data_IF_267747425435
#
_entry.id   IF_267747425435
#
_cell.length_a   1.000
_cell.length_b   1.000
_cell.length_c   1.000
_cell.angle_alpha   90.00
_cell.angle_beta   90.00
_cell.angle_gamma   90.00
#
_symmetry.space_group_name_H-M   'P 1'
#
loop_
_entity.id
_entity.type
_entity.pdbx_description
1 polymer ?
#
# COMPACT_ATOMS: atom_id res chain seq x y z
N UNK A 1 -27.62 -3.60 5.21
CA UNK A 1 -27.36 -4.04 6.39
C UNK A 1 -28.31 -3.51 7.22
N UNK A 2 -28.79 -4.11 8.29
CA UNK A 2 -29.53 -3.55 9.50
C UNK A 2 -28.38 -3.56 10.40
N UNK A 3 -28.66 -2.73 11.79
CA UNK A 3 -27.61 -2.28 12.85
C UNK A 3 -26.75 -3.67 13.66
N UNK A 4 -27.84 -4.29 13.47
CA UNK A 4 -27.89 -5.90 14.48
C UNK A 4 -27.10 -7.17 13.52
N UNK A 5 -26.75 -6.97 12.11
CA UNK A 5 -26.65 -7.36 11.12
C UNK A 5 -24.78 -6.89 10.92
N UNK A 6 -24.66 -5.77 11.24
CA UNK A 6 -23.46 -4.90 11.43
C UNK A 6 -22.61 -5.03 12.93
N UNK A 7 -23.56 -5.15 13.82
CA UNK A 7 -22.58 -5.59 15.28
C UNK A 7 -22.24 -6.92 15.12
N UNK A 8 -23.19 -7.81 14.51
CA UNK A 8 -22.69 -9.53 14.50
C UNK A 8 -21.03 -9.47 12.98
N UNK A 9 -21.51 -8.72 12.22
CA UNK A 9 -20.43 -8.60 11.32
C UNK A 9 -18.64 -8.14 12.25
N UNK A 10 -19.07 -7.51 13.56
CA UNK A 10 -17.85 -6.55 13.69
C UNK A 10 -17.13 -7.41 15.00
N UNK A 11 -18.24 -8.51 15.37
CA UNK A 11 -17.62 -9.57 16.34
C UNK A 11 -16.06 -10.73 15.84
N UNK A 12 -17.26 -10.85 13.65
CA UNK A 12 -16.32 -11.72 13.26
C UNK A 12 -14.99 -11.27 13.31
N UNK A 13 -14.22 -12.12 12.99
CA UNK A 13 -12.82 -11.91 12.47
C UNK A 13 -12.25 -11.18 10.91
N UNK A 14 -13.59 -12.04 9.97
CA UNK A 14 -13.57 -11.52 8.89
C UNK A 14 -13.09 -10.16 8.55
N UNK A 15 -12.31 -9.95 7.82
CA UNK A 15 -11.77 -8.14 7.50
C UNK A 15 -12.79 -7.92 7.09
N UNK A 16 -12.73 -8.33 5.64
CA UNK A 16 -14.11 -8.09 4.86
C UNK A 16 -15.62 -7.41 5.04
N UNK A 17 -15.99 -8.31 6.28
CA UNK A 17 -17.30 -8.43 7.05
C UNK A 17 -17.78 -7.29 7.44
N UNK A 18 -16.28 -6.82 8.47
CA UNK A 18 -16.27 -5.54 9.72
C UNK A 18 -16.54 -5.01 8.83
N UNK A 19 -15.50 -4.07 7.25
CA UNK A 19 -15.71 -3.46 6.53
C UNK A 19 -16.65 -2.66 6.27
N UNK A 20 -17.78 -3.91 5.49
CA UNK A 20 -18.85 -3.75 5.08
C UNK A 20 -19.91 -3.47 5.96
N UNK A 21 -19.36 -3.86 7.28
CA UNK A 21 -20.69 -3.03 8.85
C UNK A 21 -20.10 -1.92 8.71
N UNK A 22 -18.79 -1.15 8.84
CA UNK A 22 -18.43 0.36 8.80
C UNK A 22 -19.55 0.59 8.12
N UNK A 23 -19.22 0.65 6.88
CA UNK A 23 -19.22 1.03 5.69
C UNK A 23 -21.53 1.30 5.83
N UNK A 24 -21.83 0.18 5.91
CA UNK A 24 -23.29 -0.09 5.94
C UNK A 24 -23.90 1.34 7.52
N UNK A 25 -23.14 0.91 8.76
CA UNK A 25 -23.33 2.22 9.27
C UNK A 25 -22.98 3.68 9.25
N UNK A 26 -22.22 3.75 8.80
CA UNK A 26 -22.42 5.22 7.66
C UNK A 26 -23.48 5.99 7.09
N UNK A 27 -23.60 4.65 6.42
CA UNK A 27 -25.09 5.30 5.31
C UNK A 27 -26.10 5.18 6.11
N UNK A 28 -26.28 4.21 7.27
CA UNK A 28 -27.55 4.54 7.85
C UNK A 28 -27.71 5.67 8.51
N UNK A 29 -26.87 6.11 9.31
CA UNK A 29 -26.01 7.34 9.36
C UNK A 29 -27.00 8.05 10.47
N UNK A 30 -27.72 7.07 11.60
CA UNK A 30 -28.33 7.87 12.38
C UNK A 30 -27.42 7.61 14.03
N UNK A 31 -28.53 8.35 14.76
CA UNK A 31 -27.60 9.07 16.22
C UNK A 31 -26.92 7.12 16.76
N UNK A 32 -27.58 6.37 16.34
CA UNK A 32 -27.23 4.54 16.77
C UNK A 32 -25.92 4.64 16.23
N UNK A 33 -26.19 4.41 15.36
CA UNK A 33 -25.18 4.07 13.90
C UNK A 33 -24.00 4.86 14.63
N UNK A 34 -23.97 6.09 14.54
CA UNK A 34 -22.49 6.94 15.24
C UNK A 34 -22.00 6.86 16.33
N UNK A 35 -22.89 6.61 17.42
CA UNK A 35 -22.42 6.05 18.66
C UNK A 35 -21.66 4.76 18.58
N UNK A 36 -21.76 3.93 17.69
CA UNK A 36 -21.71 2.66 17.59
C UNK A 36 -20.55 2.92 16.77
N UNK A 37 -19.55 4.00 16.01
CA UNK A 37 -18.89 3.74 15.35
C UNK A 37 -17.55 4.85 16.05
N UNK A 38 -18.82 5.95 16.73
CA UNK A 38 -17.49 6.41 17.85
C UNK A 38 -16.90 5.58 19.07
N UNK A 39 -17.51 4.64 18.74
CA UNK A 39 -17.27 3.40 19.84
C UNK A 39 -16.41 2.78 19.92
N UNK A 40 -16.61 2.12 18.28
CA UNK A 40 -15.64 1.54 17.91
C UNK A 40 -13.76 2.25 17.28
N UNK A 41 -14.28 3.35 16.99
CA UNK A 41 -13.30 4.70 17.00
C UNK A 41 -12.16 4.37 18.12
N UNK A 42 -12.80 4.43 19.20
CA UNK A 42 -11.59 4.80 20.43
C UNK A 42 -11.53 3.51 21.48
N UNK A 43 -12.17 2.65 20.82
CA UNK A 43 -11.77 1.05 21.42
C UNK A 43 -10.03 0.96 21.29
N UNK A 44 -9.29 1.01 22.41
CA UNK A 44 -8.09 0.62 22.07
C UNK A 44 -7.64 -1.12 22.38
N UNK A 45 -8.52 -1.75 22.23
CA UNK A 45 -8.27 -3.56 21.93
C UNK A 45 -8.94 -3.15 20.45
N UNK A 46 -9.61 -2.84 19.78
CA UNK A 46 -10.08 -3.03 18.89
C UNK A 46 -8.85 -2.56 17.58
N UNK A 47 -9.13 -3.87 16.27
CA UNK A 47 -7.52 -3.37 15.18
C UNK A 47 -7.01 -2.01 15.19
N UNK A 48 -6.20 -1.39 14.56
CA UNK A 48 -5.97 -0.15 14.48
C UNK A 48 -6.67 0.24 12.85
N UNK A 49 -7.07 -0.95 12.34
CA UNK A 49 -7.46 -0.22 10.94
C UNK A 49 -8.57 -0.07 10.87
N UNK A 50 -9.55 -1.37 11.73
CA UNK A 50 -11.33 -1.09 12.05
C UNK A 50 -10.95 0.42 12.58
N UNK A 51 -10.43 0.87 13.78
CA UNK A 51 -10.59 2.39 14.37
C UNK A 51 -10.24 2.98 13.40
N UNK A 52 -9.35 3.07 12.46
CA UNK A 52 -9.22 4.30 11.69
C UNK A 52 -10.58 4.45 10.91
N UNK A 53 -11.07 3.31 10.24
CA UNK A 53 -12.32 3.40 9.26
C UNK A 53 -13.71 4.13 10.12
N UNK A 54 -13.68 3.72 11.18
CA UNK A 54 -14.80 4.06 12.12
C UNK A 54 -14.46 5.82 12.49
N UNK A 55 -13.49 5.81 12.53
CA UNK A 55 -12.65 7.06 12.75
C UNK A 55 -13.11 8.09 11.77
N UNK A 56 -12.50 7.42 10.16
CA UNK A 56 -13.22 8.21 8.95
C UNK A 56 -14.58 8.40 8.47
N UNK A 57 -15.70 7.61 9.54
CA UNK A 57 -16.80 7.32 9.12
C UNK A 57 -17.53 8.41 9.88
N UNK A 58 -17.21 8.38 11.18
CA UNK A 58 -17.63 9.39 11.98
C UNK A 58 -16.86 11.15 11.58
N UNK A 59 -16.32 11.42 11.21
CA UNK A 59 -15.95 12.62 10.47
C UNK A 59 -16.70 13.25 9.17
N UNK A 60 -17.09 12.12 8.42
CA UNK A 60 -17.83 12.49 7.22
C UNK A 60 -18.65 12.64 7.35
N UNK A 61 -19.80 12.14 8.57
CA UNK A 61 -21.15 12.10 8.99
C UNK A 61 -21.20 13.91 9.67
N UNK A 62 -20.48 14.70 10.17
CA UNK A 62 -20.30 15.86 10.27
C UNK A 62 -20.65 16.75 9.69
N UNK A 63 -21.50 17.60 9.54
CA UNK A 63 -21.46 18.61 8.53
C UNK A 63 -20.51 19.46 9.00
N UNK A 64 -19.85 19.83 7.91
CA UNK A 64 -18.63 20.59 7.27
C UNK A 64 -18.49 21.67 8.08
N UNK A 65 -18.07 21.51 9.51
CA UNK A 65 -17.97 23.03 9.89
C UNK A 65 -15.90 23.54 10.27
N UNK A 66 -15.75 24.41 9.76
CA UNK A 66 -14.53 24.71 9.88
C UNK A 66 -13.03 23.78 9.54
N UNK A 67 -12.89 24.54 7.93
CA UNK A 67 -11.67 24.18 7.52
C UNK A 67 -10.41 24.55 8.81
N UNK A 68 -10.02 23.73 9.43
CA UNK A 68 -8.69 24.36 10.37
C UNK A 68 -7.75 23.66 9.22
N UNK A 69 -7.47 24.86 8.23
CA UNK A 69 -6.25 24.88 7.91
C UNK A 69 -5.29 24.48 9.18
N UNK A 70 -4.45 23.90 8.52
CA UNK A 70 -3.09 23.88 9.86
C UNK A 70 -2.42 24.78 8.80
N UNK A 71 -2.53 25.55 9.47
CA UNK A 71 -1.46 26.52 9.16
C UNK A 71 -0.03 26.12 9.96
N UNK A 72 0.61 25.23 9.16
CA UNK A 72 2.12 24.98 9.99
C UNK A 72 2.55 25.04 8.95
N UNK A 73 3.65 25.68 8.22
CA UNK A 73 4.27 25.76 6.96
C UNK A 73 5.44 24.59 7.50
N UNK A 74 5.46 23.43 6.80
CA UNK A 74 6.03 22.45 6.32
C UNK A 74 6.66 22.82 5.28
N UNK A 75 7.84 23.66 5.20
CA UNK A 75 8.74 24.01 4.17
C UNK A 75 9.02 22.49 3.63
N UNK A 76 8.32 21.81 2.95
CA UNK A 76 8.64 21.25 1.60
C UNK A 76 9.73 22.06 0.61
N UNK A 77 11.22 20.82 1.05
CA UNK A 77 12.52 22.12 -0.02
C UNK A 77 11.81 21.84 -1.32
N UNK A 78 11.39 23.29 -2.06
CA UNK A 78 11.69 23.16 -3.53
C UNK A 78 12.69 23.02 -3.96
N UNK A 79 12.57 21.79 -4.74
CA UNK A 79 13.85 21.07 -5.65
C UNK A 79 13.38 21.77 -6.76
N UNK A 80 13.73 22.97 -7.46
CA UNK A 80 13.64 23.49 -8.67
C UNK A 80 13.86 23.03 -9.80
N UNK A 81 13.32 23.06 -11.03
CA UNK A 81 13.57 22.46 -12.23
C UNK A 81 15.45 22.58 -12.55
N UNK A 82 15.27 21.00 -12.71
CA UNK A 82 16.55 21.00 -14.08
C UNK A 82 15.51 20.16 -15.08
N UNK A 83 15.25 20.48 -15.97
CA UNK A 83 14.73 19.91 -17.02
C UNK A 83 16.09 20.18 -18.68
N UNK A 84 16.69 19.04 -18.90
CA UNK A 84 17.28 18.79 -20.27
C UNK A 84 17.54 17.58 -20.62
N UNK A 85 16.65 17.19 -21.44
CA UNK A 85 17.34 16.14 -22.27
C UNK A 85 18.10 15.15 -22.41
N UNK A 86 17.28 14.02 -22.46
CA UNK A 86 17.64 13.00 -24.17
C UNK A 86 16.32 12.30 -24.48
N UNK A 87 15.84 12.81 -25.56
CA UNK A 87 14.61 12.63 -26.16
C UNK A 87 14.92 10.64 -26.90
N UNK A 88 13.83 10.21 -26.68
CA UNK A 88 13.28 9.04 -28.04
C UNK A 88 14.29 8.90 -28.83
N UNK A 89 14.90 7.06 -28.19
CA UNK A 89 15.18 6.17 -29.65
C UNK A 89 14.84 4.88 -28.88
N UNK A 90 14.45 4.27 -29.81
CA UNK A 90 14.40 2.89 -29.46
C UNK A 90 13.48 1.86 -28.64
N UNK A 91 12.62 1.16 -28.46
CA UNK A 91 11.92 0.86 -27.46
C UNK A 91 12.25 -0.61 -26.76
N UNK A 92 11.15 -0.41 -25.48
CA UNK A 92 11.45 -1.72 -25.52
C UNK A 92 10.36 -1.92 -24.01
N UNK A 93 9.29 -1.74 -24.57
CA UNK A 93 7.91 -2.07 -23.41
C UNK A 93 8.28 -3.41 -22.72
N UNK A 94 9.05 -2.93 -21.27
CA UNK A 94 9.07 -4.19 -20.24
C UNK A 94 7.58 -4.88 -19.92
N UNK A 95 7.03 -5.43 -20.64
CA UNK A 95 5.53 -6.18 -20.65
C UNK A 95 6.01 -7.20 -18.96
N UNK A 96 5.55 -7.15 -18.12
CA UNK A 96 5.33 -7.70 -16.90
C UNK A 96 4.18 -8.56 -17.29
N UNK A 97 4.90 -9.75 -17.96
CA UNK A 97 3.60 -11.13 -18.55
C UNK A 97 3.73 -11.79 -17.10
N UNK A 98 2.76 -11.86 -16.19
CA UNK A 98 2.41 -12.07 -15.20
C UNK A 98 0.77 -12.86 -15.88
N UNK A 99 0.98 -13.50 -17.04
CA UNK A 99 -0.43 -14.27 -17.07
C UNK A 99 -0.18 -15.63 -17.26
N UNK A 100 -1.13 -16.40 -16.87
CA UNK A 100 -1.09 -18.23 -16.90
C UNK A 100 -0.05 -18.57 -16.09
N UNK A 101 -0.61 -18.87 -14.64
CA UNK A 101 -0.82 -20.27 -13.98
C UNK A 101 -1.92 -19.77 -12.49
N UNK A 102 -3.32 -19.71 -13.00
CA UNK A 102 -4.66 -19.86 -11.96
C UNK A 102 -4.88 -21.30 -11.62
N UNK A 103 -4.05 -21.35 -10.33
CA UNK A 103 -4.59 -23.15 -9.71
C UNK A 103 -5.49 -22.56 -8.55
N UNK A 104 -6.77 -23.02 -8.75
CA UNK A 104 -7.77 -22.99 -7.83
C UNK A 104 -6.97 -23.03 -5.86
N UNK A 105 -7.25 -22.08 -5.22
CA UNK A 105 -7.14 -21.93 -4.42
C UNK A 105 -8.81 -22.07 -3.27
N UNK A 106 -9.08 -23.45 -3.29
CA UNK A 106 -10.25 -24.12 -2.43
C UNK A 106 -9.18 -24.41 -1.00
N UNK A 107 -9.96 -24.37 0.13
CA UNK A 107 -9.33 -24.80 1.60
C UNK A 107 -8.62 -23.85 2.31
N UNK A 108 -9.10 -23.15 2.84
CA UNK A 108 -8.63 -22.46 4.09
C UNK A 108 -8.52 -23.77 4.91
N UNK A 109 -6.84 -23.68 4.78
CA UNK A 109 -6.10 -24.81 5.93
C UNK A 109 -5.91 -23.55 7.01
N UNK A 110 -5.74 -23.78 8.33
CA UNK A 110 -4.93 -23.47 9.85
C UNK A 110 -3.42 -23.27 9.57
N UNK A 111 -3.21 -21.91 9.32
CA UNK A 111 -1.25 -21.63 9.37
C UNK A 111 -1.37 -21.25 11.42
N UNK A 112 -0.57 -22.73 11.42
CA UNK A 112 -0.38 -22.56 12.90
C UNK A 112 0.89 -21.12 12.61
N UNK A 113 1.14 -21.05 14.47
CA UNK A 113 1.66 -19.11 14.34
C UNK A 113 2.89 -19.32 14.18
N UNK A 114 3.81 -17.97 13.41
CA UNK A 114 4.75 -17.24 13.55
C UNK A 114 4.19 -16.08 14.10
N UNK A 115 3.91 -15.83 14.98
CA UNK A 115 3.87 -14.13 15.30
C UNK A 115 4.75 -13.27 14.73
N UNK A 116 4.51 -12.52 13.96
CA UNK A 116 5.53 -11.48 13.60
C UNK A 116 4.91 -10.19 14.55
N UNK A 117 5.51 -10.44 15.95
CA UNK A 117 5.27 -9.30 16.72
C UNK A 117 6.96 -8.58 16.74
N UNK A 118 7.34 -7.95 16.97
CA UNK A 118 8.34 -6.96 17.74
C UNK A 118 9.94 -7.37 16.56
N UNK A 119 10.36 -7.10 15.26
CA UNK A 119 11.49 -6.67 15.06
C UNK A 119 11.49 -6.15 13.77
N UNK A 120 10.90 -4.99 13.50
CA UNK A 120 11.14 -3.69 12.92
C UNK A 120 11.40 -2.76 14.18
N UNK A 121 13.02 -3.22 14.04
CA UNK A 121 13.54 -2.49 15.68
C UNK A 121 14.00 -0.67 14.51
N UNK A 122 13.20 0.37 14.71
CA UNK A 122 13.21 1.28 14.60
C UNK A 122 14.36 2.50 15.53
N UNK A 123 15.69 2.76 14.84
CA UNK A 123 16.00 3.30 15.99
C UNK A 123 16.14 4.72 15.59
N UNK A 124 16.29 5.65 16.88
CA UNK A 124 15.59 6.82 16.66
C UNK A 124 16.63 8.04 16.90
N UNK A 125 16.26 9.03 16.43
CA UNK A 125 16.62 10.60 17.15
C UNK A 125 15.51 11.84 17.13
N UNK A 126 15.44 12.36 17.52
CA UNK A 126 14.55 13.87 17.76
C UNK A 126 13.20 13.12 17.30
N UNK A 127 12.31 13.62 18.18
CA UNK A 127 10.66 14.69 18.65
C UNK A 127 9.64 13.73 19.57
N UNK A 128 10.05 13.85 20.76
CA UNK A 128 9.89 13.80 22.05
C UNK A 128 7.97 13.61 22.47
N UNK A 129 7.55 15.06 21.93
CA UNK A 129 6.40 15.41 21.84
C UNK A 129 5.29 15.04 20.45
N UNK A 130 5.78 14.66 20.15
CA UNK A 130 4.91 13.96 18.62
C UNK A 130 4.96 12.28 18.57
N UNK A 131 5.80 12.05 19.50
CA UNK A 131 5.65 10.17 19.66
C UNK A 131 4.40 9.57 19.96
N UNK A 132 3.83 10.75 21.18
CA UNK A 132 2.72 10.46 21.99
C UNK A 132 1.31 10.13 21.19
N UNK A 133 1.15 10.70 20.17
CA UNK A 133 0.12 10.75 19.43
C UNK A 133 0.31 9.80 17.88
N UNK A 134 1.58 9.72 17.58
CA UNK A 134 2.53 9.24 16.57
C UNK A 134 2.56 7.66 17.32
N UNK A 135 2.06 6.94 18.41
CA UNK A 135 2.67 5.92 19.10
C UNK A 135 2.07 4.36 18.54
N UNK A 136 1.23 4.50 17.50
CA UNK A 136 1.10 3.74 16.83
C UNK A 136 1.11 3.88 15.53
N UNK A 137 1.88 3.25 14.75
CA UNK A 137 1.96 3.85 13.30
C UNK A 137 0.90 3.51 12.61
N UNK A 138 0.61 4.39 12.38
CA UNK A 138 -0.47 4.26 11.29
C UNK A 138 -0.61 4.42 9.85
N UNK A 139 -0.10 3.54 9.15
CA UNK A 139 -0.51 3.41 7.95
C UNK A 139 -1.36 4.31 6.91
N UNK A 140 -3.00 4.89 7.56
CA UNK A 140 -3.62 5.25 6.70
C UNK A 140 -3.39 6.70 6.90
N UNK A 141 -2.75 7.99 8.07
CA UNK A 141 -2.44 9.02 7.81
C UNK A 141 -1.26 8.99 6.42
N UNK A 142 -0.45 7.69 6.14
CA UNK A 142 0.51 8.06 4.64
C UNK A 142 -0.56 8.36 3.44
N UNK A 143 -1.46 7.46 3.83
CA UNK A 143 -2.34 7.09 2.71
C UNK A 143 -2.89 8.17 2.52
N UNK A 144 -2.85 9.25 3.58
CA UNK A 144 -3.99 10.42 3.39
C UNK A 144 -3.13 11.91 2.81
N UNK A 145 -1.69 11.26 3.59
CA UNK A 145 -0.89 12.71 3.11
C UNK A 145 -0.16 12.26 1.47
N UNK A 146 -0.25 11.35 1.34
CA UNK A 146 -0.05 10.32 -0.11
C UNK A 146 -1.08 10.91 -0.68
N UNK A 147 -2.29 10.43 -0.39
CA UNK A 147 -3.67 11.11 -1.47
C UNK A 147 -3.35 12.85 -1.47
N UNK A 148 -3.13 13.40 -1.01
CA UNK A 148 -3.00 15.40 -0.65
C UNK A 148 -1.88 15.56 -1.72
N UNK A 149 -0.65 14.89 -1.57
CA UNK A 149 0.46 14.83 -2.28
C UNK A 149 0.51 14.90 -4.09
N UNK A 150 -0.08 13.69 -4.18
CA UNK A 150 -0.19 12.58 -5.58
C UNK A 150 -1.58 12.93 -6.41
N UNK A 151 -2.53 13.48 -5.52
CA UNK A 151 -3.96 13.12 -6.39
C UNK A 151 -4.01 11.71 -6.51
N UNK A 152 -3.95 10.63 -5.50
CA UNK A 152 -4.11 9.55 -5.74
C UNK A 152 -4.62 8.86 -4.49
N UNK A 153 -6.27 8.78 -4.58
CA UNK A 153 -7.36 7.79 -3.33
C UNK A 153 -6.63 6.96 -2.20
N UNK A 154 -6.44 7.48 -1.48
CA UNK A 154 -6.31 6.64 -0.26
C UNK A 154 -6.53 4.98 -0.25
N UNK A 155 -7.86 5.30 -0.24
CA UNK A 155 -8.74 3.84 -0.44
C UNK A 155 -7.72 3.06 -1.47
N UNK A 156 -7.42 3.86 -2.73
CA UNK A 156 -6.54 2.96 -3.91
C UNK A 156 -5.46 2.52 -3.61
N UNK A 157 -4.94 3.56 -2.89
CA UNK A 157 -3.39 3.13 -2.19
C UNK A 157 -3.61 1.75 -1.26
N UNK A 158 -4.42 1.94 -0.04
CA UNK A 158 -4.77 1.10 0.56
C UNK A 158 -5.11 -0.30 0.25
N UNK A 159 -5.65 -0.35 -1.12
CA UNK A 159 -6.49 -1.62 -1.74
C UNK A 159 -5.16 -2.27 -2.15
N UNK A 160 -4.21 -1.63 -2.82
CA UNK A 160 -2.97 -2.10 -3.44
C UNK A 160 -2.15 -2.50 -2.12
N UNK A 161 -1.67 -2.22 -1.59
CA UNK A 161 -1.17 -2.62 -0.34
C UNK A 161 -2.06 -3.69 0.47
N UNK A 162 -3.31 -4.04 0.42
CA UNK A 162 -4.14 -5.25 0.94
C UNK A 162 -3.92 -6.45 -0.40
N UNK A 163 -4.07 -5.88 -1.64
CA UNK A 163 -3.71 -7.01 -2.50
C UNK A 163 -2.79 -7.58 -2.95
N UNK A 164 -1.50 -6.90 -2.30
CA UNK A 164 -0.23 -7.16 -2.66
C UNK A 164 0.58 -8.32 -1.49
N UNK A 165 -0.10 -7.51 -0.39
CA UNK A 165 0.40 -8.45 0.85
C UNK A 165 -0.53 -8.55 2.37
N UNK A 166 -1.74 -8.51 1.60
CA UNK A 166 -2.47 -8.22 2.90
C UNK A 166 -2.45 -7.59 3.93
N UNK A 167 -1.90 -6.88 3.98
CA UNK A 167 -1.88 -5.58 4.45
C UNK A 167 -0.39 -5.65 5.34
N UNK A 168 0.60 -6.82 4.85
CA UNK A 168 1.83 -6.81 5.57
C UNK A 168 2.37 -8.05 6.08
N UNK A 169 0.88 -8.87 5.51
CA UNK A 169 1.02 -10.12 6.47
C UNK A 169 1.69 -11.26 5.64
N UNK A 170 1.60 -10.53 4.60
CA UNK A 170 2.29 -11.81 3.82
C UNK A 170 3.16 -11.34 2.45
N UNK A 171 4.02 -10.90 2.81
CA UNK A 171 5.12 -10.18 2.11
C UNK A 171 6.27 -11.37 1.56
N UNK A 172 6.18 -12.51 1.04
CA UNK A 172 6.44 -13.71 1.07
C UNK A 172 7.69 -14.17 1.68
N UNK A 173 8.18 -15.53 1.69
CA UNK A 173 9.27 -16.27 2.57
C UNK A 173 10.49 -16.45 1.55
N UNK A 174 10.60 -15.83 0.15
CA UNK A 174 11.78 -16.32 -0.79
C UNK A 174 12.85 -15.50 -0.33
N UNK A 175 13.89 -16.14 -0.20
CA UNK A 175 15.53 -15.05 0.29
C UNK A 175 15.22 -14.70 -1.07
N UNK A 176 15.43 -13.43 -1.72
CA UNK A 176 15.22 -12.58 -3.13
C UNK A 176 15.79 -12.83 -3.65
N UNK A 177 17.79 -13.11 -3.25
CA UNK A 177 18.79 -13.42 -3.85
C UNK A 177 19.05 -14.72 -4.51
N UNK A 178 18.16 -15.36 -4.04
CA UNK A 178 18.05 -17.24 -4.44
C UNK A 178 17.22 -17.37 -5.08
N UNK A 179 15.99 -16.05 -5.80
CA UNK A 179 14.55 -16.27 -6.63
C UNK A 179 15.31 -16.32 -7.99
N UNK A 180 16.38 -15.01 -8.37
CA UNK A 180 17.00 -15.41 -9.28
C UNK A 180 18.26 -16.65 -9.55
N UNK A 181 18.21 -17.35 -9.31
CA UNK A 181 19.29 -18.20 -9.46
C UNK A 181 18.43 -19.89 -9.69
N UNK A 182 17.11 -19.57 -9.90
CA UNK A 182 16.25 -20.85 -10.05
C UNK A 182 16.31 -21.34 -11.74
N UNK A 183 16.92 -22.35 -11.90
CA UNK A 183 17.38 -22.74 -12.97
C UNK A 183 15.83 -23.18 -14.31
N UNK A 184 14.99 -23.18 -13.75
CA UNK A 184 13.37 -24.26 -14.01
C UNK A 184 13.05 -23.48 -15.67
N UNK A 185 13.53 -22.39 -15.83
CA UNK A 185 13.23 -21.51 -16.74
C UNK A 185 14.56 -20.41 -17.29
N UNK A 186 15.15 -21.16 -18.46
CA UNK A 186 16.24 -21.09 -19.04
C UNK A 186 16.12 -20.19 -20.46
N UNK A 187 15.11 -19.65 -20.62
CA UNK A 187 15.09 -18.65 -22.36
C UNK A 187 16.33 -17.50 -22.31
N UNK A 188 16.82 -17.17 -22.91
CA UNK A 188 17.87 -16.29 -23.15
C UNK A 188 17.44 -14.81 -22.41
N UNK A 189 16.08 -13.96 -23.12
CA UNK A 189 15.35 -13.13 -22.07
C UNK A 189 15.01 -12.88 -20.71
N UNK A 190 14.63 -14.48 -20.44
CA UNK A 190 14.39 -14.71 -18.80
C UNK A 190 15.57 -14.34 -18.25
N UNK A 191 16.80 -14.96 -18.57
CA UNK A 191 18.26 -14.81 -18.13
C UNK A 191 18.62 -13.63 -17.64
N UNK A 192 18.58 -13.27 -18.75
CA UNK A 192 18.80 -11.41 -19.14
C UNK A 192 17.74 -10.91 -17.69
N UNK A 193 17.24 -10.55 -17.88
CA UNK A 193 16.20 -9.88 -17.04
C UNK A 193 15.95 -10.48 -15.48
N UNK A 194 16.21 -11.83 -15.01
CA UNK A 194 16.83 -12.02 -13.53
C UNK A 194 18.54 -11.62 -12.84
N UNK A 195 19.19 -11.33 -14.31
CA UNK A 195 20.35 -10.51 -14.13
C UNK A 195 20.32 -9.24 -13.48
N UNK A 196 19.09 -8.55 -14.58
CA UNK A 196 19.12 -7.21 -13.85
C UNK A 196 18.24 -7.27 -13.14
N UNK A 197 17.51 -7.80 -12.69
CA UNK A 197 16.45 -7.60 -11.03
C UNK A 197 17.33 -8.03 -10.27
N UNK A 198 18.73 -9.07 -10.05
CA UNK A 198 19.58 -9.45 -9.19
C UNK A 198 20.33 -8.48 -8.96
N UNK A 199 20.76 -7.81 -10.00
CA UNK A 199 21.69 -6.26 -9.96
C UNK A 199 21.10 -5.03 -9.18
N UNK A 200 20.11 -4.85 -9.64
CA UNK A 200 19.36 -3.66 -8.76
C UNK A 200 18.94 -4.15 -7.56
N UNK A 201 18.69 -5.04 -7.07
CA UNK A 201 18.27 -5.83 -5.25
C UNK A 201 19.37 -5.49 -4.85
N UNK A 202 20.74 -5.82 -5.42
CA UNK A 202 21.51 -5.77 -4.95
C UNK A 202 22.22 -4.40 -4.52
N UNK A 203 21.93 -3.67 -5.41
CA UNK A 203 22.35 -1.72 -5.09
C UNK A 203 21.13 -1.61 -4.42
N UNK A 204 20.03 -1.41 -4.69
CA UNK A 204 19.01 -1.35 -3.44
C UNK A 204 19.41 -1.69 -1.67
N UNK A 205 19.88 -2.84 -1.88
CA UNK A 205 20.50 -3.33 -0.33
C UNK A 205 21.24 -2.68 -0.29
N UNK A 206 22.36 -2.27 -0.62
CA UNK A 206 23.70 -1.62 -0.64
C UNK A 206 23.66 0.26 -0.09
N UNK A 207 22.36 0.46 -1.23
CA UNK A 207 21.92 1.91 -0.89
C UNK A 207 21.34 2.25 0.61
N UNK A 208 20.32 1.15 0.97
CA UNK A 208 19.83 1.16 2.56
C UNK A 208 20.88 0.36 3.66
N UNK A 209 21.65 -0.10 2.97
CA UNK A 209 22.49 0.05 4.48
C UNK A 209 22.48 -2.04 4.70
N UNK A 210 21.14 -2.98 3.91
CA UNK A 210 20.59 -3.63 4.12
C UNK A 210 21.48 -5.27 3.84
N UNK A 211 22.00 -6.19 4.57
CA UNK A 211 22.14 -7.19 4.12
C UNK A 211 21.53 -8.20 2.76
N UNK A 212 21.84 -8.67 1.87
CA UNK A 212 21.54 -9.23 1.03
C UNK A 212 21.06 -10.37 0.99
N UNK A 213 21.36 -11.21 1.67
CA UNK A 213 21.32 -12.40 2.22
C UNK A 213 19.83 -12.34 3.61
N UNK A 214 19.48 -11.62 4.04
CA UNK A 214 18.38 -11.04 5.20
C UNK A 214 16.75 -11.13 4.32
N UNK A 215 16.94 -10.41 3.38
CA UNK A 215 15.99 -9.81 2.45
C UNK A 215 14.74 -10.86 1.88
N UNK A 216 13.89 -11.05 2.85
CA UNK A 216 12.66 -11.87 1.83
C UNK A 216 11.55 -11.07 1.19
N UNK A 217 10.61 -11.26 0.38
CA UNK A 217 9.74 -11.13 -0.62
C UNK A 217 9.33 -12.19 -1.48
N UNK A 218 8.60 -11.39 -2.58
CA UNK A 218 7.07 -12.90 -3.44
C UNK A 218 8.16 -13.86 -4.04
N UNK A 219 7.55 -14.07 -4.90
CA UNK A 219 8.38 -15.25 -5.46
C UNK A 219 9.01 -15.05 -6.84
N UNK A 220 8.97 -13.73 -7.44
CA UNK A 220 9.44 -13.63 -8.41
C UNK A 220 10.47 -12.05 -8.18
N UNK A 221 10.34 -12.41 -6.79
CA UNK A 221 11.85 -11.25 -5.94
C UNK A 221 10.70 -9.93 -5.45
N UNK A 222 9.83 -9.40 -5.73
CA UNK A 222 9.15 -8.64 -5.17
C UNK A 222 8.87 -8.25 -3.81
N UNK A 223 9.36 -7.13 -3.58
CA UNK A 223 10.20 -6.45 -2.06
C UNK A 223 8.70 -5.43 -1.48
N UNK A 224 8.74 -5.52 -0.44
CA UNK A 224 8.36 -4.96 0.77
C UNK A 224 6.45 -4.81 0.30
N UNK A 225 5.56 -4.11 1.08
CA UNK A 225 4.22 -3.98 1.29
C UNK A 225 3.37 -4.22 0.41
N UNK A 226 4.43 -3.19 -0.79
CA UNK A 226 3.19 -2.93 -2.11
C UNK A 226 3.91 -4.15 -3.24
N UNK A 227 5.30 -4.71 -2.83
CA UNK A 227 5.75 -6.15 -3.89
C UNK A 227 5.91 -5.39 -5.26
N UNK A 228 7.17 -4.70 -5.09
CA UNK A 228 7.68 -3.62 -5.97
C UNK A 228 8.44 -4.60 -6.59
N UNK A 229 9.07 -5.14 -8.03
CA UNK A 229 10.47 -5.69 -8.48
C UNK A 229 11.54 -4.62 -8.31
N UNK A 230 12.67 -5.09 -8.02
CA UNK A 230 14.02 -4.63 -7.83
C UNK A 230 14.37 -3.14 -8.93
N UNK A 231 14.41 -3.57 -10.05
CA UNK A 231 14.74 -2.96 -11.44
C UNK A 231 13.54 -1.31 -11.40
N UNK A 232 11.98 -1.72 -10.91
CA UNK A 232 11.00 -0.53 -10.98
C UNK A 232 11.70 0.37 -9.25
N UNK A 233 12.28 -0.20 -8.80
CA UNK A 233 12.10 0.63 -7.31
C UNK A 233 13.49 1.31 -7.49
N UNK A 234 14.74 0.97 -8.54
CA UNK A 234 15.49 1.61 -8.92
C UNK A 234 15.09 3.04 -9.54
N UNK A 235 14.40 2.75 -10.44
CA UNK A 235 13.86 3.66 -11.40
C UNK A 235 12.27 4.92 -10.87
N UNK A 236 11.87 4.47 -9.78
CA UNK A 236 10.84 4.50 -9.04
C UNK A 236 10.65 5.40 -7.53
N UNK A 237 11.41 4.42 -6.68
CA UNK A 237 11.68 4.30 -5.33
C UNK A 237 11.71 5.34 -5.15
N UNK A 238 11.14 6.39 -4.03
CA UNK A 238 11.13 7.53 -3.41
C UNK A 238 11.61 7.45 -1.77
N UNK A 239 12.56 8.08 -1.05
CA UNK A 239 12.00 8.60 -0.07
C UNK A 239 11.23 9.32 0.47
N UNK A 240 10.19 8.89 1.46
CA UNK A 240 9.10 9.47 1.68
C UNK A 240 9.53 10.06 3.32
N UNK A 241 10.20 9.38 3.42
CA UNK A 241 10.03 9.70 5.41
C UNK A 241 11.60 10.67 5.26
N UNK A 242 12.30 11.01 4.35
CA UNK A 242 12.99 12.15 4.49
C UNK A 242 14.53 11.54 5.17
N UNK A 243 14.82 10.88 5.54
CA UNK A 243 16.04 9.99 5.91
C UNK A 243 16.95 9.40 5.12
N UNK A 244 17.20 10.06 3.81
CA UNK A 244 18.05 9.96 2.56
C UNK A 244 17.88 8.90 1.92
N UNK A 245 17.11 7.45 2.48
CA UNK A 245 17.02 6.38 1.54
C UNK A 245 15.88 6.18 1.18
N UNK A 246 15.69 5.30 -0.01
CA UNK A 246 14.73 4.78 -0.25
C UNK A 246 14.55 3.40 -0.23
N UNK A 247 13.32 2.90 1.15
CA UNK A 247 13.77 1.59 1.66
C UNK A 247 12.36 0.96 1.14
N UNK A 248 12.27 0.31 -0.21
CA UNK A 248 11.03 -1.12 -0.06
C UNK A 248 10.48 -1.28 0.85
N UNK A 249 11.01 -1.66 2.09
CA UNK A 249 10.35 -2.25 3.08
C UNK A 249 10.37 -1.30 4.07
N UNK A 250 10.86 0.05 4.31
CA UNK A 250 9.54 1.05 4.82
C UNK A 250 8.62 1.41 4.34
N UNK A 251 7.65 1.61 5.18
CA UNK A 251 6.17 2.01 4.87
C UNK A 251 5.48 3.17 4.00
N UNK A 252 6.54 4.41 5.33
CA UNK A 252 6.19 5.83 4.04
C UNK A 252 6.86 5.97 2.89
N UNK A 253 7.95 5.21 2.70
CA UNK A 253 8.91 5.25 1.39
C UNK A 253 8.23 4.26 0.18
N UNK A 254 7.13 3.05 0.35
CA UNK A 254 6.38 2.31 -0.58
C UNK A 254 5.07 2.98 -0.62
N UNK A 255 4.54 3.64 0.17
CA UNK A 255 3.54 4.51 0.23
C UNK A 255 3.58 5.65 -0.83
N UNK A 256 4.43 6.40 -0.45
CA UNK A 256 5.05 7.36 -1.33
C UNK A 256 5.59 6.93 -2.91
N UNK A 257 6.31 6.19 -2.94
CA UNK A 257 6.83 5.28 -4.20
C UNK A 257 5.27 5.09 -5.09
N UNK A 258 4.65 4.45 -4.00
CA UNK A 258 3.21 4.06 -5.18
C UNK A 258 2.21 4.93 -5.43
N UNK A 259 2.25 6.13 -4.84
CA UNK A 259 1.39 7.27 -5.02
C UNK A 259 1.94 7.85 -6.07
N UNK A 260 3.32 8.40 -6.37
CA UNK A 260 3.87 8.87 -7.26
C UNK A 260 4.15 8.31 -8.66
N UNK A 261 4.06 6.70 -8.43
CA UNK A 261 4.16 6.15 -9.19
C UNK A 261 2.95 5.62 -10.44
N UNK A 262 1.47 5.90 -9.57
CA UNK A 262 0.23 5.54 -9.94
C UNK A 262 0.22 7.50 -10.62
N UNK A 263 0.58 8.05 -9.91
CA UNK A 263 0.35 9.73 -10.33
C UNK A 263 1.22 9.57 -11.67
N UNK A 264 2.26 9.02 -11.98
CA UNK A 264 3.44 9.39 -13.15
C UNK A 264 2.51 8.76 -14.27
N UNK A 265 1.71 8.01 -13.85
CA UNK A 265 1.30 6.90 -15.26
C UNK A 265 -0.10 7.67 -15.19
N UNK A 266 -0.69 8.60 -14.49
CA UNK A 266 -1.75 9.53 -15.23
C UNK A 266 -2.82 8.97 -14.53
N UNK A 267 -2.53 8.43 -12.95
CA UNK A 267 -4.03 8.41 -12.01
C UNK A 267 -4.32 9.73 -11.68
N UNK A 268 -6.11 9.95 -11.86
CA UNK A 268 -6.53 11.08 -11.56
C UNK A 268 -8.24 10.40 -11.34
N UNK A 269 -8.32 11.12 -9.88
CA UNK A 269 -9.74 10.91 -8.90
C UNK A 269 -10.77 11.14 -10.22
N UNK A 270 -12.08 10.20 -9.76
CA UNK A 270 -13.15 10.07 -10.34
C UNK A 270 -13.11 9.82 -11.96
N UNK A 271 -11.87 9.47 -12.47
CA UNK A 271 -11.67 9.25 -13.90
C UNK A 271 -11.57 8.00 -14.01
N UNK A 272 -12.54 7.06 -13.94
CA UNK A 272 -12.36 5.39 -14.52
C UNK A 272 -10.91 4.94 -15.46
N UNK A 273 -11.42 5.57 -16.35
CA UNK A 273 -10.21 5.12 -17.64
C UNK A 273 -9.05 6.14 -17.59
N UNK A 274 -8.62 6.87 -16.59
CA UNK A 274 -7.27 7.45 -15.99
C UNK A 274 -6.70 6.39 -14.69
N UNK A 275 -7.95 6.00 -13.67
CA UNK A 275 -7.38 5.42 -12.86
C UNK A 275 -6.68 3.69 -13.40
N UNK A 276 -7.82 2.68 -14.34
CA UNK A 276 -7.29 1.82 -14.96
C UNK A 276 -6.32 1.80 -15.84
N UNK A 277 -6.10 2.65 -16.55
CA UNK A 277 -4.86 2.75 -17.06
C UNK A 277 -4.00 3.30 -16.29
N UNK A 278 -3.70 3.91 -15.15
CA UNK A 278 -2.83 3.49 -14.08
C UNK A 278 -2.34 2.83 -13.51
N UNK A 279 -3.41 1.23 -13.04
CA UNK A 279 -3.06 0.67 -12.61
C UNK A 279 -2.71 -0.88 -13.50
N UNK A 280 -2.64 -0.69 -15.07
CA UNK A 280 -2.29 -1.41 -15.73
C UNK A 280 -1.38 -1.60 -16.00
N UNK A 281 -0.09 -0.40 -15.70
CA UNK A 281 1.28 -0.03 -15.44
C UNK A 281 1.51 -1.10 -14.37
N UNK A 282 0.80 -1.27 -13.21
CA UNK A 282 1.38 -1.59 -11.84
C UNK A 282 0.99 -3.34 -12.21
N UNK A 283 -0.16 -3.72 -12.78
CA UNK A 283 -1.13 -4.66 -12.99
C UNK A 283 -1.39 -4.76 -14.34
N UNK A 284 -1.73 -6.04 -15.59
CA UNK A 284 -1.76 -5.81 -16.34
C UNK A 284 -3.43 -6.73 -17.03
N UNK A 285 -3.30 -7.34 -15.14
CA UNK A 285 -4.63 -8.42 -15.47
C UNK A 285 -6.17 -7.52 -15.15
N UNK A 286 -7.21 -7.80 -15.84
CA UNK A 286 -8.72 -6.91 -15.99
C UNK A 286 -8.93 -7.60 -14.36
N UNK A 287 -9.06 -8.74 -14.11
CA UNK A 287 -9.08 -9.53 -12.86
C UNK A 287 -8.48 -8.34 -11.44
N UNK A 288 -7.27 -8.63 -11.95
CA UNK A 288 -6.87 -7.88 -11.00
C UNK A 288 -7.55 -6.01 -10.19
N UNK A 289 -7.52 -5.60 -11.09
CA UNK A 289 -7.91 -4.52 -11.61
C UNK A 289 -9.62 -4.32 -10.67
N UNK A 290 -10.71 -4.97 -11.57
CA UNK A 290 -11.62 -5.44 -10.50
C UNK A 290 -11.34 -5.84 -9.41
N UNK A 291 -10.55 -6.70 -8.35
CA UNK A 291 -10.54 -6.89 -7.19
C UNK A 291 -9.69 -5.57 -6.27
N UNK A 292 -8.88 -5.22 -6.92
CA UNK A 292 -8.52 -3.69 -6.54
C UNK A 292 -9.30 -2.30 -6.26
N UNK A 293 -10.45 -2.58 -7.52
CA UNK A 293 -11.74 -1.58 -7.09
C UNK A 293 -12.24 -2.18 -5.99
N UNK A 294 -13.26 -3.03 -6.38
CA UNK A 294 -13.69 -3.70 -5.33
C UNK A 294 -13.21 -3.75 -3.57
N UNK A 295 -12.02 -3.97 -3.76
CA UNK A 295 -11.13 -3.66 -2.32
C UNK A 295 -11.10 -1.90 -1.94
N UNK A 296 -11.16 -1.34 -3.25
CA UNK A 296 -10.99 0.27 -2.80
C UNK A 296 -12.40 1.04 -2.54
N UNK A 297 -13.43 0.34 -3.15
CA UNK A 297 -14.86 0.89 -2.23
C UNK A 297 -15.40 0.07 -0.96
N UNK A 298 -14.77 -0.70 -0.63
CA UNK A 298 -14.22 -1.37 0.95
C UNK A 298 -13.73 -0.81 1.79
N UNK A 299 -12.80 0.71 1.15
CA UNK A 299 -12.09 1.49 1.68
C UNK A 299 -12.70 2.91 1.46
N UNK A 300 -13.93 3.07 1.14
CA UNK A 300 -14.36 4.19 0.84
C UNK A 300 -14.23 5.04 -0.08
N UNK A 301 -13.57 4.05 -0.88
CA UNK A 301 -13.86 4.85 -2.35
C UNK A 301 -15.32 4.77 -3.00
N UNK A 302 -15.86 5.96 -3.25
CA UNK A 302 -16.74 6.14 -4.65
C UNK A 302 -16.41 5.33 -5.48
N UNK A 303 -16.98 4.69 -6.53
CA UNK A 303 -16.93 4.13 -7.43
C UNK A 303 -17.88 4.98 -8.22
N UNK A 304 -17.83 6.12 -9.42
CA UNK A 304 -18.92 5.77 -9.84
C UNK A 304 -19.14 5.40 -11.34
#
# INVERSE_FOLDING_TARGET
MTIKECLKALEGKHIGNRMRAINALNKIGNKEAENILLFISNNKNEKPYIRHYAKRAVQTASPVSSHQKLNGDIIMPHGGLFYKRLLFTGGFLILVLLSFLYIDYGAISEVSGRQWSDNLIWNNKTTENLKAEISEPNPYKLFEMAEGAYNVDAAMIESLWFQESSMGRNLGDYRILDVYKIKKIDSPEVKEWKKKEREAFIAICKANGLDIRKQFGGRYGEMGPFQFLPSTWLVYGKDGNSDGRANPWDMADAVTTVASYLKLYGYKKEDFNRIKRAIAFYNQSPKYFDSLQRNAGLFGMEIK
#
